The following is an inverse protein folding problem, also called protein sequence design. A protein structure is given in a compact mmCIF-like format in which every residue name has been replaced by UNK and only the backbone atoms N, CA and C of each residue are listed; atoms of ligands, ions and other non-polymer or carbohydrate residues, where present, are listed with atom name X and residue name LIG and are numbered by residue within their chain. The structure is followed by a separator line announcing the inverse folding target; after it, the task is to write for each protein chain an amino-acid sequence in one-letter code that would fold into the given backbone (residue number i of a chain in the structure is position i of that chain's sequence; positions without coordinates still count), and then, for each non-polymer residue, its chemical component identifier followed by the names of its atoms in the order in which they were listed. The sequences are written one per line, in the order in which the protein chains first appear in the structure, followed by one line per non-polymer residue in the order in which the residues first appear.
data_IF_369078084714
#
_entry.id   IF_369078084714
#
_cell.length_a   1.000
_cell.length_b   1.000
_cell.length_c   1.000
_cell.angle_alpha   90.00
_cell.angle_beta   90.00
_cell.angle_gamma   90.00
#
_symmetry.space_group_name_H-M   'P 1'
#
loop_
_entity.id
_entity.type
_entity.pdbx_description
1 polymer ?
#
# COMPACT_ATOMS: atom_id res chain seq x y z
N UNK A 1 -28.94 6.76 -25.26
CA UNK A 1 -28.33 6.82 -24.10
C UNK A 1 -27.63 8.42 -23.66
N UNK A 2 -28.17 8.58 -22.89
CA UNK A 2 -27.65 9.78 -22.11
C UNK A 2 -27.06 9.70 -20.37
N UNK A 3 -25.64 10.14 -20.94
CA UNK A 3 -25.13 10.43 -20.00
C UNK A 3 -25.12 11.63 -18.77
N UNK A 4 -25.38 11.47 -17.71
CA UNK A 4 -25.66 12.16 -16.48
C UNK A 4 -24.79 13.12 -16.05
N UNK A 5 -24.96 13.87 -16.23
CA UNK A 5 -23.77 15.43 -15.68
C UNK A 5 -24.28 15.65 -14.29
N UNK A 6 -22.87 15.08 -13.62
CA UNK A 6 -23.28 15.27 -12.22
C UNK A 6 -23.75 16.90 -11.61
N UNK A 7 -24.68 16.59 -10.61
CA UNK A 7 -25.41 17.48 -10.27
C UNK A 7 -24.63 18.25 -8.96
N UNK A 8 -23.60 18.87 -9.00
CA UNK A 8 -23.30 19.66 -7.57
C UNK A 8 -24.19 20.40 -6.54
N UNK A 9 -24.75 20.37 -5.43
CA UNK A 9 -25.20 20.61 -4.51
C UNK A 9 -24.64 22.19 -3.95
N UNK A 10 -24.31 23.32 -4.63
CA UNK A 10 -23.74 23.92 -4.00
C UNK A 10 -24.16 25.08 -3.01
N UNK A 11 -23.51 25.29 -2.15
CA UNK A 11 -23.49 26.00 -0.71
C UNK A 11 -22.98 27.30 -1.40
N UNK A 12 -23.62 28.37 -1.38
CA UNK A 12 -23.07 29.56 -2.19
C UNK A 12 -22.00 29.99 -0.68
N UNK A 13 -20.84 30.78 -1.11
CA UNK A 13 -20.04 31.23 -0.83
C UNK A 13 -18.86 30.71 0.28
N UNK A 14 -17.69 29.89 -0.47
CA UNK A 14 -16.36 29.82 0.19
C UNK A 14 -15.84 29.00 -0.90
N UNK A 15 -14.36 29.35 -1.26
CA UNK A 15 -13.43 28.82 -1.81
C UNK A 15 -12.71 28.06 -1.36
N UNK A 16 -13.77 26.71 -0.76
CA UNK A 16 -13.33 25.67 -0.05
C UNK A 16 -14.00 24.06 -0.82
N UNK A 17 -12.34 23.40 -1.02
CA UNK A 17 -12.62 22.16 -0.92
C UNK A 17 -13.92 21.26 -1.23
N UNK A 18 -14.20 20.43 -2.72
CA UNK A 18 -14.93 19.47 -2.65
C UNK A 18 -14.89 18.90 -2.05
N UNK A 19 -16.58 18.32 -1.28
CA UNK A 19 -16.27 17.17 -0.20
C UNK A 19 -17.02 16.17 -1.16
N UNK A 20 -17.05 14.43 -0.65
CA UNK A 20 -18.18 13.79 -1.35
C UNK A 20 -19.26 13.92 -1.19
N UNK A 21 -20.23 15.16 -0.23
CA UNK A 21 -21.23 15.12 0.34
C UNK A 21 -21.83 15.87 -0.85
N UNK A 22 -20.84 16.83 -1.66
CA UNK A 22 -21.13 17.92 -2.20
C UNK A 22 -22.13 17.41 -3.72
N UNK A 23 -22.05 15.97 -3.64
CA UNK A 23 -22.36 15.41 -5.14
C UNK A 23 -23.63 14.93 -4.90
N UNK A 24 -24.63 14.85 -5.85
CA UNK A 24 -25.90 13.74 -5.44
C UNK A 24 -25.33 12.63 -5.23
N UNK A 25 -26.23 11.84 -4.85
CA UNK A 25 -26.21 10.40 -4.59
C UNK A 25 -25.74 8.90 -4.82
N UNK A 26 -26.25 9.08 -6.61
CA UNK A 26 -25.93 8.68 -7.34
C UNK A 26 -24.39 8.89 -8.20
N UNK A 27 -23.97 10.38 -8.17
CA UNK A 27 -22.66 10.36 -8.02
C UNK A 27 -21.31 9.81 -6.84
N UNK A 28 -22.14 9.89 -5.99
CA UNK A 28 -21.05 9.18 -4.80
C UNK A 28 -21.52 8.05 -4.15
N UNK A 29 -22.28 7.65 -4.94
CA UNK A 29 -22.11 6.04 -5.58
C UNK A 29 -21.07 5.74 -6.24
N UNK A 30 -20.77 6.05 -7.39
CA UNK A 30 -19.84 5.95 -8.60
C UNK A 30 -18.68 6.43 -7.96
N UNK A 31 -18.65 7.46 -7.21
CA UNK A 31 -17.51 7.91 -6.64
C UNK A 31 -16.29 7.08 -5.65
N UNK A 32 -17.68 6.48 -4.36
CA UNK A 32 -16.91 5.33 -3.79
C UNK A 32 -16.04 3.71 -4.11
N UNK A 33 -16.77 4.01 -5.32
CA UNK A 33 -16.29 2.68 -6.05
C UNK A 33 -15.17 3.02 -6.76
N UNK A 34 -14.83 4.30 -7.18
CA UNK A 34 -14.24 4.80 -8.08
C UNK A 34 -12.73 4.86 -7.25
N UNK A 35 -13.03 5.35 -6.28
CA UNK A 35 -11.77 5.81 -4.92
C UNK A 35 -11.73 3.83 -4.20
N UNK A 36 -12.33 3.25 -4.31
CA UNK A 36 -11.72 1.82 -3.86
C UNK A 36 -10.62 1.03 -5.06
N UNK A 37 -11.43 1.38 -6.08
CA UNK A 37 -10.54 1.16 -6.82
C UNK A 37 -9.49 1.58 -7.23
N UNK A 38 -8.98 2.55 -7.03
CA UNK A 38 -8.32 3.92 -7.22
C UNK A 38 -7.09 3.48 -6.01
N UNK A 39 -7.46 3.05 -4.81
CA UNK A 39 -6.59 2.25 -4.18
C UNK A 39 -6.01 0.89 -4.64
N UNK A 40 -6.51 0.23 -5.10
CA UNK A 40 -6.32 -0.79 -5.81
C UNK A 40 -5.11 -0.68 -6.37
N UNK A 41 -5.48 0.14 -7.65
CA UNK A 41 -4.63 0.31 -8.62
C UNK A 41 -2.79 1.03 -7.79
N UNK A 42 -3.05 2.23 -6.95
CA UNK A 42 -2.21 2.55 -6.63
C UNK A 42 -1.27 1.67 -5.43
N UNK A 43 -2.14 0.57 -4.79
CA UNK A 43 -1.15 -0.40 -4.49
C UNK A 43 -0.21 -1.67 -4.64
N UNK A 44 -1.07 -1.91 -6.35
CA UNK A 44 -0.86 -3.15 -6.90
C UNK A 44 0.32 -2.75 -8.66
N UNK A 45 -0.07 -1.38 -9.26
CA UNK A 45 0.82 -0.78 -10.03
C UNK A 45 1.49 0.32 -10.00
N UNK A 46 1.29 1.21 -9.51
CA UNK A 46 1.47 2.21 -9.07
C UNK A 46 1.88 2.94 -7.68
N UNK A 47 2.72 2.69 -7.01
CA UNK A 47 2.50 3.64 -5.58
C UNK A 47 3.15 4.65 -5.47
N UNK A 48 3.95 5.35 -6.25
CA UNK A 48 4.86 6.12 -6.69
C UNK A 48 4.54 6.47 -7.96
N UNK A 49 3.52 7.02 -8.54
CA UNK A 49 3.43 7.20 -10.29
C UNK A 49 4.65 7.97 -10.64
N UNK A 50 4.73 8.22 -11.48
CA UNK A 50 5.92 9.22 -12.19
C UNK A 50 5.76 10.85 -12.54
N UNK A 51 4.48 10.48 -13.33
CA UNK A 51 3.89 11.99 -13.46
C UNK A 51 2.79 12.25 -13.27
N UNK A 52 2.11 13.29 -13.24
CA UNK A 52 0.81 13.89 -13.08
C UNK A 52 0.01 13.20 -14.08
N UNK A 53 0.69 12.56 -15.23
CA UNK A 53 -0.18 12.29 -16.51
C UNK A 53 -0.71 10.76 -16.31
N UNK A 54 0.27 9.74 -15.50
CA UNK A 54 0.05 8.36 -15.13
C UNK A 54 -0.67 8.64 -14.10
N UNK A 55 -0.72 9.22 -12.79
CA UNK A 55 -1.74 9.46 -11.96
C UNK A 55 -3.45 10.13 -12.99
N UNK A 56 -3.28 10.80 -13.42
CA UNK A 56 -4.41 10.98 -14.49
C UNK A 56 -5.19 9.93 -14.91
N UNK A 57 -4.29 9.15 -15.55
CA UNK A 57 -4.76 7.68 -16.25
C UNK A 57 -4.80 6.82 -15.07
N UNK A 58 -4.17 6.40 -14.16
CA UNK A 58 -4.49 5.49 -13.09
C UNK A 58 -6.46 6.24 -12.51
N UNK A 59 -6.56 7.34 -12.44
CA UNK A 59 -8.22 7.63 -11.43
C UNK A 59 -8.66 7.74 -12.84
N UNK A 60 -8.82 8.05 -14.33
CA UNK A 60 -9.53 7.95 -15.35
C UNK A 60 -9.91 6.39 -15.26
N UNK A 61 -8.67 5.55 -15.37
CA UNK A 61 -9.25 4.02 -15.38
C UNK A 61 -9.82 3.58 -14.03
N UNK A 62 -9.85 4.08 -12.96
CA UNK A 62 -10.38 3.96 -11.93
C UNK A 62 -12.16 3.97 -11.78
N UNK A 63 -12.47 5.41 -12.30
CA UNK A 63 -13.77 5.83 -12.87
C UNK A 63 -14.43 5.20 -13.61
N UNK A 64 -13.62 4.94 -14.63
CA UNK A 64 -14.26 3.87 -15.68
C UNK A 64 -15.00 2.71 -15.21
N UNK A 65 -14.19 2.43 -14.33
CA UNK A 65 -14.59 0.70 -14.16
C UNK A 65 -15.63 0.96 -12.40
N UNK A 66 -15.53 1.70 -12.14
CA UNK A 66 -16.42 2.81 -10.84
C UNK A 66 -18.31 2.23 -11.92
N UNK A 67 -17.52 3.27 -12.96
CA UNK A 67 -19.22 3.08 -13.62
C UNK A 67 -19.69 2.36 -13.98
N UNK A 68 -18.56 0.88 -14.92
CA UNK A 68 -19.36 -0.36 -15.04
C UNK A 68 -19.86 -1.14 -14.10
N UNK A 69 -19.24 -1.10 -13.07
CA UNK A 69 -19.29 -1.63 -11.67
C UNK A 69 -20.82 -1.72 -11.18
N UNK A 70 -21.21 -0.41 -11.03
CA UNK A 70 -22.23 0.35 -10.50
C UNK A 70 -23.55 0.79 -11.97
N UNK A 71 -23.15 0.14 -12.87
CA UNK A 71 -24.10 0.24 -14.21
C UNK A 71 -24.13 1.35 -14.28
N UNK A 72 -24.16 2.91 -13.57
CA UNK A 72 -24.20 4.26 -14.03
C UNK A 72 -22.95 4.88 -15.32
N UNK A 73 -23.54 5.54 -15.47
CA UNK A 73 -22.88 6.48 -16.70
C UNK A 73 -23.12 7.80 -16.26
N UNK A 74 -21.95 8.05 -15.26
CA UNK A 74 -21.94 9.60 -14.85
C UNK A 74 -20.58 10.03 -15.72
N UNK A 75 -20.08 11.45 -16.09
CA UNK A 75 -19.10 11.95 -16.37
C UNK A 75 -18.25 12.33 -15.54
N UNK A 76 -17.04 12.23 -15.48
CA UNK A 76 -15.63 12.31 -14.53
C UNK A 76 -15.36 13.88 -14.79
N UNK A 77 -15.69 14.51 -13.86
CA UNK A 77 -15.04 16.43 -13.96
C UNK A 77 -14.05 16.51 -13.19
N UNK A 78 -13.68 17.48 -13.54
CA UNK A 78 -12.59 17.96 -12.83
C UNK A 78 -12.49 17.88 -11.36
N UNK A 79 -13.36 18.28 -10.45
CA UNK A 79 -13.60 18.35 -8.66
C UNK A 79 -13.80 16.86 -8.49
N UNK A 80 -14.63 15.66 -9.17
CA UNK A 80 -14.65 14.13 -8.66
C UNK A 80 -13.02 13.53 -9.25
N UNK A 81 -12.27 14.06 -10.07
CA UNK A 81 -11.06 13.22 -10.47
C UNK A 81 -9.63 14.01 -9.18
N UNK A 82 -10.31 15.43 -8.88
CA UNK A 82 -9.24 15.44 -7.40
C UNK A 82 -9.39 14.84 -6.60
N UNK A 83 -10.98 14.88 -6.41
CA UNK A 83 -11.54 13.98 -4.83
C UNK A 83 -10.80 12.54 -5.13
N UNK A 84 -10.47 12.13 -6.24
CA UNK A 84 -9.67 10.38 -6.73
C UNK A 84 -8.24 10.60 -6.21
N UNK A 85 -7.56 11.66 -6.73
CA UNK A 85 -6.13 12.13 -6.72
C UNK A 85 -5.60 12.00 -5.92
N UNK A 86 -6.13 12.92 -4.09
CA UNK A 86 -6.18 12.91 -3.14
C UNK A 86 -6.14 11.82 -2.33
N UNK A 87 -6.84 10.66 -2.87
CA UNK A 87 -6.62 9.21 -1.79
C UNK A 87 -5.22 8.85 -2.20
N UNK A 88 -4.12 8.95 -2.47
CA UNK A 88 -2.75 8.67 -3.02
C UNK A 88 -2.41 8.84 -1.68
N UNK A 89 -2.26 9.81 -1.08
CA UNK A 89 -1.27 10.29 0.31
C UNK A 89 -2.10 9.04 1.29
N UNK A 90 -3.47 9.23 1.25
CA UNK A 90 -4.53 8.42 2.52
C UNK A 90 -3.93 7.06 2.24
N UNK A 91 -4.57 6.36 1.19
CA UNK A 91 -3.97 4.47 1.39
C UNK A 91 -2.22 4.20 1.57
N UNK A 92 -1.24 5.27 1.40
CA UNK A 92 -0.04 4.73 1.73
C UNK A 92 0.39 5.31 3.40
N UNK A 93 -0.53 6.60 3.58
CA UNK A 93 -0.65 7.07 5.32
C UNK A 93 -1.69 5.75 5.69
N UNK A 94 -2.37 5.23 5.40
CA UNK A 94 -3.13 3.87 6.19
C UNK A 94 -2.20 2.63 6.00
N UNK A 95 -1.62 2.64 4.73
CA UNK A 95 -0.78 1.36 4.76
C UNK A 95 0.25 1.28 6.09
N UNK A 96 0.85 2.65 6.15
CA UNK A 96 2.24 2.87 7.18
C UNK A 96 1.59 2.84 8.15
N UNK A 97 0.46 3.20 8.70
CA UNK A 97 -0.23 3.18 10.03
C UNK A 97 -0.81 1.50 10.59
N UNK A 98 -1.02 0.81 9.87
CA UNK A 98 -1.49 -0.68 9.83
C UNK A 98 -0.09 -1.36 10.02
N UNK A 99 1.39 -1.13 9.27
CA UNK A 99 2.44 -1.71 9.68
C UNK A 99 3.40 -1.05 10.52
N UNK A 100 3.03 0.00 10.86
CA UNK A 100 3.83 0.46 12.34
C UNK A 100 2.92 -0.42 13.29
N UNK A 101 1.90 -1.18 13.68
CA UNK A 101 1.62 -1.00 14.52
C UNK A 101 2.12 -2.40 14.69
N UNK A 102 2.38 -3.64 13.65
CA UNK A 102 3.31 -4.81 13.27
C UNK A 102 4.31 -4.79 13.60
N UNK A 103 5.17 -3.91 13.03
CA UNK A 103 6.79 -3.59 12.94
C UNK A 103 7.30 -3.97 14.07
N UNK A 104 6.79 -3.19 15.01
CA UNK A 104 7.48 -2.86 16.41
C UNK A 104 7.52 -4.29 17.37
N UNK A 105 6.13 -4.41 17.71
CA UNK A 105 5.94 -5.82 18.07
C UNK A 105 6.73 -7.30 17.05
N UNK A 106 6.99 -7.00 15.98
CA UNK A 106 7.54 -8.49 15.23
C UNK A 106 8.80 -8.29 15.55
N UNK A 107 9.35 -7.49 15.50
CA UNK A 107 10.88 -7.21 15.53
C UNK A 107 11.58 -7.06 16.92
N UNK A 108 10.48 -7.06 17.65
CA UNK A 108 10.94 -6.87 19.16
C UNK A 108 11.12 -5.64 19.40
N UNK A 109 11.17 -4.21 18.97
CA UNK A 109 11.62 -3.02 19.11
C UNK A 109 10.56 -2.85 20.50
N UNK A 110 10.93 -2.11 21.52
CA UNK A 110 10.71 -1.31 23.07
C UNK A 110 10.80 -0.50 23.00
N UNK A 111 9.58 0.69 23.64
CA UNK A 111 10.36 1.73 24.46
C UNK A 111 10.67 1.83 25.61
N UNK A 112 12.00 2.13 25.50
CA UNK A 112 12.72 2.17 26.50
C UNK A 112 13.40 3.90 26.77
N UNK A 113 14.27 4.16 27.41
CA UNK A 113 14.51 5.28 28.21
C UNK A 113 16.07 5.09 28.54
N UNK A 114 16.45 3.84 29.36
CA UNK A 114 17.86 3.11 29.32
C UNK A 114 18.79 3.39 28.28
N UNK A 115 19.75 3.82 28.42
CA UNK A 115 20.78 3.50 27.58
C UNK A 115 20.99 2.56 26.85
N UNK A 116 20.99 1.18 27.60
CA UNK A 116 20.90 -0.17 27.10
C UNK A 116 19.59 -0.30 25.99
N UNK A 117 18.62 0.32 26.53
CA UNK A 117 17.28 -0.02 25.73
C UNK A 117 17.51 0.72 24.43
N UNK A 118 18.23 2.10 24.53
CA UNK A 118 18.53 2.68 23.53
C UNK A 118 19.72 2.12 22.56
N UNK A 119 20.33 1.95 23.24
CA UNK A 119 21.33 0.90 21.91
C UNK A 119 20.92 -0.45 21.21
N UNK A 120 20.09 -1.09 22.35
CA UNK A 120 19.23 -2.55 20.93
C UNK A 120 18.79 -2.29 20.45
N UNK A 121 17.80 -1.23 20.44
CA UNK A 121 17.10 -0.71 19.57
C UNK A 121 18.06 -0.12 18.25
N UNK A 122 19.01 0.43 18.57
CA UNK A 122 19.87 0.73 16.96
C UNK A 122 20.76 -0.28 17.25
N UNK A 123 21.42 -1.12 17.77
CA UNK A 123 21.87 -2.35 16.95
C UNK A 123 21.04 -3.37 16.24
N UNK A 124 19.54 -2.88 17.14
CA UNK A 124 18.62 -4.01 16.09
C UNK A 124 18.39 -3.30 14.39
N UNK A 125 17.71 -2.21 14.77
CA UNK A 125 17.82 -1.24 13.59
C UNK A 125 19.01 -1.48 12.59
N UNK A 126 20.44 -1.38 13.03
CA UNK A 126 21.42 -1.39 12.16
C UNK A 126 21.31 -3.02 11.54
N UNK A 127 21.12 -4.02 12.56
CA UNK A 127 21.02 -5.17 11.50
C UNK A 127 19.74 -6.04 10.73
N UNK A 128 18.77 -5.23 11.22
CA UNK A 128 17.74 -4.95 10.39
C UNK A 128 17.76 -4.96 8.66
N UNK A 129 18.53 -3.66 8.64
CA UNK A 129 18.63 -2.77 7.50
C UNK A 129 19.81 -3.55 7.16
N UNK A 130 21.11 -3.98 7.40
CA UNK A 130 21.71 -4.82 6.96
C UNK A 130 21.54 -5.60 5.84
N UNK A 131 21.92 -5.28 4.83
CA UNK A 131 21.39 -6.43 3.61
C UNK A 131 20.17 -6.50 3.10
N UNK A 132 19.32 -5.67 4.05
CA UNK A 132 17.89 -6.02 4.29
C UNK A 132 17.45 -6.96 4.83
N UNK A 133 17.69 -7.15 5.85
CA UNK A 133 17.98 -8.93 6.77
C UNK A 133 16.41 -8.63 7.29
N UNK A 134 15.82 -8.04 7.59
CA UNK A 134 13.91 -7.50 7.79
C UNK A 134 13.29 -8.43 6.48
N UNK A 135 13.69 -8.59 5.52
CA UNK A 135 12.94 -9.37 4.27
C UNK A 135 13.03 -11.18 4.58
N UNK A 136 14.67 -11.43 5.50
CA UNK A 136 14.52 -13.00 5.29
C UNK A 136 14.11 -13.24 6.75
N UNK A 137 13.86 -14.86 6.36
CA UNK A 137 13.69 -15.61 7.72
C UNK A 137 14.37 -16.58 7.96
N UNK A 138 15.55 -16.51 9.00
CA UNK A 138 16.01 -17.16 9.55
C UNK A 138 15.42 -18.60 10.43
N UNK A 139 15.36 -19.55 9.75
CA UNK A 139 14.84 -20.72 11.15
C UNK A 139 15.90 -21.32 11.83
N UNK A 140 16.01 -21.49 13.05
CA UNK A 140 17.33 -21.89 14.39
C UNK A 140 17.04 -23.41 13.54
N UNK A 141 16.48 -24.03 13.32
CA UNK A 141 16.09 -25.20 13.15
C UNK A 141 16.59 -25.88 11.25
N UNK A 142 16.42 -24.96 10.79
CA UNK A 142 17.00 -25.48 9.42
C UNK A 142 17.89 -23.74 8.71
N UNK A 143 18.93 -24.32 8.61
CA UNK A 143 20.14 -23.43 7.86
C UNK A 143 19.79 -22.56 6.46
N UNK A 144 18.48 -22.90 5.87
CA UNK A 144 18.10 -22.11 5.00
C UNK A 144 17.50 -21.20 5.02
N UNK A 145 17.82 -20.04 4.75
CA UNK A 145 17.75 -18.74 5.20
C UNK A 145 16.37 -18.67 3.52
N UNK A 146 14.83 -18.40 4.20
CA UNK A 146 14.07 -17.97 3.44
C UNK A 146 13.67 -16.33 2.93
N UNK A 147 13.94 -15.56 1.77
CA UNK A 147 13.45 -14.50 1.83
C UNK A 147 12.18 -14.35 1.06
N UNK A 148 11.71 -12.96 1.55
CA UNK A 148 10.40 -12.41 1.34
C UNK A 148 8.97 -13.48 2.04
N UNK A 149 9.21 -14.32 2.78
CA UNK A 149 8.02 -15.53 3.23
C UNK A 149 8.12 -15.58 5.08
N UNK A 150 8.73 -14.19 5.37
CA UNK A 150 8.09 -13.71 6.51
C UNK A 150 6.48 -13.21 6.95
N UNK A 151 6.29 -14.01 8.22
CA UNK A 151 4.93 -13.97 8.23
C UNK A 151 4.32 -12.40 8.36
N UNK A 152 5.09 -11.52 8.63
CA UNK A 152 5.08 -9.86 8.92
C UNK A 152 4.23 -9.19 7.81
N UNK A 153 4.91 -10.46 6.47
CA UNK A 153 4.26 -9.45 5.09
C UNK A 153 2.73 -10.22 5.08
N UNK A 154 2.33 -11.73 5.29
CA UNK A 154 1.37 -12.00 5.36
C UNK A 154 0.51 -11.03 6.69
N UNK A 155 0.99 -10.90 7.55
CA UNK A 155 0.01 -10.29 8.76
C UNK A 155 -0.06 -8.99 7.74
N UNK A 156 0.82 -8.18 7.44
CA UNK A 156 0.73 -6.92 6.89
C UNK A 156 -0.44 -6.90 5.43
N UNK A 157 -0.62 -7.73 4.37
CA UNK A 157 -1.47 -8.15 3.78
C UNK A 157 -3.15 -8.42 4.29
N UNK A 158 -2.92 -9.09 5.44
CA UNK A 158 -4.17 -9.57 5.99
C UNK A 158 -5.08 -8.65 6.85
N UNK A 159 -4.41 -7.37 7.59
CA UNK A 159 -4.75 -5.95 8.24
C UNK A 159 -4.85 -4.75 7.13
N UNK A 160 -3.57 -5.23 5.80
CA UNK A 160 -4.42 -3.72 5.41
C UNK A 160 -5.48 -4.20 4.14
N UNK A 161 -5.58 -5.53 3.58
CA UNK A 161 -6.76 -5.45 2.32
C UNK A 161 -7.85 -6.88 2.54
N UNK A 162 -7.81 -7.72 3.73
CA UNK A 162 -8.28 -8.89 4.01
C UNK A 162 -8.75 -8.56 5.48
N UNK A 163 -8.83 -7.69 6.36
CA UNK A 163 -9.25 -7.86 7.70
C UNK A 163 -10.77 -8.28 7.52
N UNK A 164 -11.93 -7.47 6.97
CA UNK A 164 -12.62 -7.72 6.94
C UNK A 164 -13.54 -7.71 5.91
N UNK A 165 -14.80 -8.72 5.51
CA UNK A 165 -15.62 -8.64 4.00
C UNK A 165 -15.69 -7.69 3.09
N UNK A 166 -15.70 -6.26 3.23
CA UNK A 166 -15.74 -4.93 2.76
C UNK A 166 -14.29 -4.60 2.32
N UNK A 167 -13.39 -5.37 2.90
CA UNK A 167 -11.71 -4.61 2.36
C UNK A 167 -11.45 -4.93 0.82
N UNK A 168 -10.88 -3.80 -0.09
CA UNK A 168 -10.88 -3.92 -0.93
C UNK A 168 -10.05 -5.24 -1.56
N UNK A 169 -9.33 -5.96 -0.64
CA UNK A 169 -8.98 -7.18 -1.10
C UNK A 169 -9.46 -8.45 -1.48
N UNK A 170 -10.96 -8.20 -0.51
CA UNK A 170 -11.70 -8.95 -0.77
C UNK A 170 -13.00 -8.41 -1.87
N UNK A 171 -13.00 -7.61 -2.24
CA UNK A 171 -14.38 -6.92 -3.35
C UNK A 171 -13.27 -6.80 -4.65
N UNK A 172 -11.94 -6.52 -4.66
CA UNK A 172 -11.12 -6.56 -5.65
C UNK A 172 -10.22 -7.31 -5.69
N UNK A 173 -10.81 -9.05 -5.44
CA UNK A 173 -9.80 -9.63 -5.41
C UNK A 173 -8.95 -9.80 -6.19
N UNK A 174 -9.43 -9.40 -7.50
CA UNK A 174 -8.09 -9.69 -9.04
C UNK A 174 -7.22 -8.89 -8.90
N UNK A 175 -7.07 -7.91 -8.06
CA UNK A 175 -5.88 -7.04 -8.48
C UNK A 175 -4.76 -7.52 -7.34
N UNK A 176 -4.97 -8.30 -6.70
CA UNK A 176 -4.51 -9.10 -5.71
C UNK A 176 -3.83 -10.66 -5.69
N UNK A 177 -4.15 -11.21 -6.58
CA UNK A 177 -4.35 -12.95 -7.55
C UNK A 177 -3.42 -12.89 -8.81
N UNK A 178 -2.61 -13.51 -8.23
CA UNK A 178 -1.61 -13.61 -6.61
C UNK A 178 -0.80 -12.28 -6.86
N UNK A 179 -0.56 -12.08 -5.26
CA UNK A 179 -0.15 -11.13 -5.10
C UNK A 179 1.17 -10.48 -5.89
N UNK A 180 0.91 -8.97 -5.91
CA UNK A 180 1.96 -8.18 -7.00
C UNK A 180 2.89 -7.90 -6.38
N UNK A 181 4.15 -8.21 -7.31
CA UNK A 181 5.70 -8.00 -6.90
C UNK A 181 5.48 -6.39 -6.76
N UNK A 182 4.84 -5.76 -7.10
CA UNK A 182 4.28 -4.11 -7.02
C UNK A 182 3.70 -3.94 -5.34
N UNK A 183 3.03 -4.66 -5.15
CA UNK A 183 2.37 -5.01 -3.70
C UNK A 183 3.64 -5.07 -2.67
N UNK A 184 4.28 -6.22 -2.62
CA UNK A 184 5.45 -6.58 -2.05
C UNK A 184 6.22 -5.69 -1.78
N UNK A 185 6.63 -5.05 -2.98
CA UNK A 185 8.32 -3.95 -2.94
C UNK A 185 7.60 -2.73 -1.58
N UNK A 186 6.34 -2.41 -2.26
CA UNK A 186 5.51 -1.24 -1.67
C UNK A 186 5.99 -2.03 0.01
N UNK A 187 5.15 -2.76 0.66
CA UNK A 187 5.10 -3.33 1.82
C UNK A 187 6.68 -3.59 2.40
N UNK A 188 7.86 -3.80 1.43
CA UNK A 188 9.30 -3.77 1.95
C UNK A 188 9.35 -2.10 2.52
N UNK A 189 9.10 -1.54 1.34
CA UNK A 189 9.34 0.02 1.68
C UNK A 189 8.84 0.65 2.62
N UNK A 190 7.49 0.35 3.00
CA UNK A 190 6.96 0.81 4.44
C UNK A 190 7.51 0.22 5.98
N UNK A 191 7.72 -1.45 5.53
CA UNK A 191 8.48 -1.60 6.44
C UNK A 191 10.35 -1.60 7.32
N UNK A 192 10.32 -0.86 6.15
CA UNK A 192 11.76 -0.40 6.38
C UNK A 192 11.73 1.35 7.03
N UNK A 193 10.65 1.66 6.15
CA UNK A 193 10.27 3.34 7.28
C UNK A 193 9.60 3.33 8.24
N UNK A 194 8.73 2.07 8.98
CA UNK A 194 8.83 1.42 10.08
C UNK A 194 9.73 1.64 11.32
N UNK A 195 10.99 0.56 10.11
CA UNK A 195 12.31 0.49 11.12
C UNK A 195 13.59 1.83 11.19
N UNK A 196 12.99 2.75 10.01
CA UNK A 196 13.91 4.03 10.33
C UNK A 196 13.18 4.68 11.69
N UNK A 197 12.17 4.54 11.81
CA UNK A 197 11.32 4.91 13.24
C UNK A 197 12.23 5.13 14.55
N UNK A 198 12.76 3.78 14.66
CA UNK A 198 13.64 3.75 15.77
C UNK A 198 15.06 3.58 15.62
N UNK A 199 15.22 4.52 14.29
CA UNK A 199 17.32 4.63 14.09
C UNK A 199 17.61 5.21 15.07
N UNK A 200 17.43 5.89 15.93
CA UNK A 200 17.84 6.52 17.29
C UNK A 200 17.89 5.67 18.35
N UNK A 201 17.21 4.60 18.26
CA UNK A 201 16.75 3.59 19.42
C UNK A 201 15.26 4.07 20.21
N UNK A 202 15.49 4.98 20.00
CA UNK A 202 13.59 5.70 20.84
C UNK A 202 12.86 5.93 19.39
N UNK A 203 11.24 5.50 19.31
CA UNK A 203 11.01 5.54 18.68
C UNK A 203 10.27 7.45 18.68
N UNK A 204 10.15 8.03 16.71
CA UNK A 204 10.16 8.86 16.43
C UNK A 204 9.04 8.90 14.84
N UNK A 205 8.42 9.98 14.66
CA UNK A 205 7.42 9.51 13.56
C UNK A 205 7.99 9.94 12.47
N UNK A 206 8.42 9.26 11.44
CA UNK A 206 8.84 9.44 9.95
C UNK A 206 7.86 9.73 8.92
N UNK A 207 7.76 10.33 8.09
CA UNK A 207 6.83 10.59 7.52
C UNK A 207 7.23 10.02 5.86
N UNK A 208 6.45 8.76 5.82
CA UNK A 208 6.31 8.36 4.62
C UNK A 208 5.59 9.21 3.13
N UNK A 209 7.01 9.80 2.93
CA UNK A 209 6.81 9.98 1.75
C UNK A 209 7.65 9.80 0.16
N UNK A 210 6.82 10.56 -0.90
CA UNK A 210 7.49 9.95 -2.09
C UNK A 210 8.57 10.28 -2.34
N UNK A 211 9.38 11.43 -1.95
CA UNK A 211 10.58 11.94 -2.05
C UNK A 211 12.03 11.51 -1.16
N UNK A 212 10.85 10.51 -0.18
CA UNK A 212 12.49 9.72 0.54
C UNK A 212 12.20 8.00 -0.05
N UNK A 213 10.56 7.76 0.21
CA UNK A 213 10.53 6.26 0.02
C UNK A 213 10.53 5.50 -1.20
N UNK A 214 10.12 6.82 -2.49
CA UNK A 214 9.91 6.04 -3.80
C UNK A 214 11.09 5.52 -3.86
N UNK A 215 13.00 5.84 -3.94
CA UNK A 215 13.89 5.23 -4.78
C UNK A 215 14.10 4.36 -3.81
N UNK A 216 13.64 3.45 -2.48
CA UNK A 216 13.84 2.87 -1.47
C UNK A 216 12.78 1.62 -2.06
N UNK A 217 11.41 1.78 -2.66
CA UNK A 217 10.59 1.17 -3.55
C UNK A 217 11.03 0.82 -4.53
N UNK A 218 11.70 1.33 -5.23
CA UNK A 218 12.02 1.40 -6.49
C UNK A 218 13.49 -0.01 -6.29
N UNK A 219 13.99 0.25 -5.43
CA UNK A 219 15.87 -0.78 -5.13
C UNK A 219 14.64 -2.21 -4.69
N UNK A 220 13.55 -2.22 -3.93
CA UNK A 220 12.78 -3.56 -3.46
C UNK A 220 12.28 -4.01 -4.70
N UNK A 221 11.50 -3.15 -5.76
CA UNK A 221 11.47 -3.79 -6.54
C UNK A 221 12.16 -4.67 -8.12
N UNK A 222 13.44 -3.68 -8.13
CA UNK A 222 14.19 -4.11 -8.79
C UNK A 222 14.90 -5.40 -8.13
N UNK A 223 14.91 -5.71 -6.97
CA UNK A 223 15.40 -6.69 -6.06
C UNK A 223 14.62 -7.47 -6.41
N UNK A 224 13.32 -7.54 -6.27
CA UNK A 224 12.14 -8.62 -6.26
C UNK A 224 12.54 -9.08 -7.83
N UNK A 225 12.25 -8.37 -9.00
CA UNK A 225 12.75 -9.02 -10.48
C UNK A 225 14.44 -9.18 -10.68
N UNK A 226 14.85 -8.97 -10.08
CA UNK A 226 16.35 -9.94 -10.15
C UNK A 226 15.95 -11.39 -9.22
N UNK A 227 15.82 -11.61 -8.15
CA UNK A 227 15.13 -12.71 -7.69
C UNK A 227 14.33 -13.40 -8.15
N UNK A 228 13.16 -13.47 -8.93
CA UNK A 228 12.45 -13.80 -9.90
C UNK A 228 13.14 -14.50 -11.39
N UNK A 229 14.10 -13.59 -12.11
CA UNK A 229 14.31 -14.05 -13.05
C UNK A 229 15.65 -15.18 -12.39
N UNK A 230 16.91 -14.40 -11.64
CA UNK A 230 17.43 -15.71 -10.77
C UNK A 230 16.91 -17.11 -10.60
N UNK A 231 15.62 -17.26 -9.85
CA UNK A 231 14.41 -18.42 -9.94
C UNK A 231 13.66 -18.70 -10.40
N UNK A 232 13.95 -18.26 -11.77
CA UNK A 232 12.48 -18.39 -12.72
C UNK A 232 12.48 -20.22 -13.13
N UNK A 233 13.77 -20.56 -12.88
CA UNK A 233 13.36 -21.89 -13.62
C UNK A 233 12.30 -22.97 -12.27
N UNK A 234 12.41 -22.33 -11.06
CA UNK A 234 11.48 -22.80 -9.99
C UNK A 234 10.00 -22.27 -9.63
N UNK A 235 10.07 -20.98 -10.52
CA UNK A 235 9.01 -20.15 -10.35
C UNK A 235 8.45 -19.56 -8.59
N UNK A 236 9.96 -19.21 -8.18
CA UNK A 236 9.94 -19.40 -6.71
C UNK A 236 9.32 -18.14 -5.99
N UNK A 237 9.07 -16.77 -7.45
CA UNK A 237 8.53 -15.36 -6.59
C UNK A 237 7.06 -16.08 -7.39
N UNK A 238 6.52 -16.31 -8.39
CA UNK A 238 5.10 -16.79 -8.34
C UNK A 238 4.64 -17.54 -7.44
N UNK A 239 4.88 -18.95 -6.72
CA UNK A 239 4.98 -19.71 -5.37
C UNK A 239 4.51 -18.46 -4.34
N UNK A 240 6.00 -17.80 -4.15
CA UNK A 240 5.40 -16.78 -2.65
C UNK A 240 4.12 -15.83 -3.52
N UNK A 241 4.11 -15.29 -4.53
CA UNK A 241 3.00 -14.62 -4.52
C UNK A 241 1.55 -15.47 -4.33
N UNK A 242 1.38 -16.51 -5.05
CA UNK A 242 0.63 -17.10 -4.96
C UNK A 242 0.32 -17.42 -3.16
N UNK A 243 1.09 -18.32 -2.53
CA UNK A 243 1.28 -18.86 -1.11
C UNK A 243 0.69 -17.43 0.04
N UNK A 244 1.22 -16.41 -0.80
CA UNK A 244 0.41 -15.08 0.62
C UNK A 244 -0.98 -14.53 0.29
N UNK A 245 -1.39 -15.07 -1.09
CA UNK A 245 -3.07 -15.21 -1.74
C UNK A 245 -3.37 -16.01 -1.09
N UNK A 246 -3.28 -17.06 -1.16
CA UNK A 246 -4.02 -18.42 -0.83
C UNK A 246 -4.05 -18.24 1.11
N UNK A 247 -3.20 -17.57 1.97
CA UNK A 247 -3.63 -17.72 3.27
C UNK A 247 -4.15 -16.60 3.60
N UNK A 248 -4.49 -15.85 2.40
CA UNK A 248 -5.54 -14.65 3.25
C UNK A 248 -6.67 -14.78 3.98
N UNK A 249 -6.73 -14.61 4.72
CA UNK A 249 -7.98 -14.92 5.82
C UNK A 249 -9.12 -13.83 5.72
#
# INVERSE_FOLDING_TARGET
DSTVTPKTQKIEGSSAQCKASDFDTITREVLNVAISVFWCLICTKAPFPESASVESQLAKDSWREACQRTNIKVNLTPPLMSSILKQMSHVRGELKTKLRSLVGPFFGFRACDSREGIKRNCDLVEHLKEGSHFAYVVRPQHPTTYIYKSDLLQLAINEMWFANRHDEGVIYHRYFNPIPTTTMALLLAVIKCCIDEWATGIKSDIKFTAAVYATVYKDHLVSLNAFDRHTAAYDLLGQIQQTLHDNMR
#
